data_IF_549197404215
#
_entry.id   IF_549197404215
#
_cell.length_a   1.000
_cell.length_b   1.000
_cell.length_c   1.000
_cell.angle_alpha   90.00
_cell.angle_beta   90.00
_cell.angle_gamma   90.00
#
_symmetry.space_group_name_H-M   'P 1'
#
loop_
_entity.id
_entity.type
_entity.pdbx_description
1 polymer ?
#
# COMPACT_ATOMS: atom_id res chain seq x y z
N UNK A 1 16.17 -2.14 -1.82
CA UNK A 1 16.70 -2.22 -3.37
C UNK A 1 15.89 -2.09 -3.95
N UNK A 2 16.30 -1.18 -5.13
CA UNK A 2 14.94 -0.09 -6.13
C UNK A 2 14.46 -1.10 -6.82
N UNK A 3 13.68 -0.90 -7.41
CA UNK A 3 12.55 -2.10 -8.75
C UNK A 3 13.87 -2.26 -9.29
N UNK A 4 14.25 -1.62 -10.36
CA UNK A 4 15.67 -1.36 -11.42
C UNK A 4 16.31 -0.26 -10.94
N UNK A 5 17.36 -1.21 -11.69
CA UNK A 5 18.84 -0.31 -11.37
C UNK A 5 19.64 -0.68 -12.37
N UNK A 6 19.99 0.28 -13.30
CA UNK A 6 21.47 0.28 -14.55
C UNK A 6 22.24 -0.45 -14.06
N UNK A 7 22.97 -0.52 -12.74
CA UNK A 7 23.68 -1.41 -12.38
C UNK A 7 23.53 -2.89 -12.18
N UNK A 8 22.49 -3.03 -12.53
CA UNK A 8 22.09 -4.50 -12.35
C UNK A 8 21.99 -4.84 -10.88
N UNK A 9 21.63 -3.90 -9.73
CA UNK A 9 21.43 -4.31 -8.45
C UNK A 9 19.79 -4.46 -8.19
N UNK A 10 18.99 -4.28 -9.28
CA UNK A 10 17.50 -3.88 -8.69
C UNK A 10 17.04 -5.25 -8.49
N UNK A 11 16.19 -5.61 -7.90
CA UNK A 11 14.63 -6.48 -8.44
C UNK A 11 14.58 -6.73 -9.24
N UNK A 12 14.34 -6.37 -10.01
CA UNK A 12 13.86 -6.67 -11.57
C UNK A 12 15.16 -7.72 -12.21
N UNK A 13 16.18 -7.02 -12.35
CA UNK A 13 17.37 -7.52 -12.78
C UNK A 13 17.82 -8.83 -11.88
N UNK A 14 17.56 -8.68 -10.86
CA UNK A 14 17.81 -10.15 -9.86
C UNK A 14 16.80 -11.26 -10.88
N UNK A 15 15.64 -10.92 -11.03
CA UNK A 15 14.53 -11.88 -10.34
C UNK A 15 15.28 -12.37 -12.42
N UNK A 16 15.39 -11.87 -13.49
CA UNK A 16 15.79 -12.14 -14.51
C UNK A 16 17.16 -12.75 -14.56
N UNK A 17 18.34 -12.67 -13.45
CA UNK A 17 19.22 -13.53 -13.62
C UNK A 17 19.03 -14.78 -13.02
N UNK A 18 17.86 -14.65 -11.73
CA UNK A 18 17.52 -16.02 -10.88
C UNK A 18 16.85 -16.94 -12.08
N UNK A 19 16.02 -16.73 -13.10
CA UNK A 19 14.86 -17.14 -13.93
C UNK A 19 15.73 -17.37 -15.12
N UNK A 20 16.92 -16.93 -15.37
CA UNK A 20 17.75 -17.61 -16.71
C UNK A 20 16.80 -16.57 -18.09
N UNK A 21 16.17 -15.04 -17.46
CA UNK A 21 15.33 -14.82 -18.33
C UNK A 21 16.31 -13.55 -18.68
N UNK A 22 15.22 -12.41 -19.78
CA UNK A 22 15.99 -11.31 -20.24
C UNK A 22 14.17 -10.61 -20.27
N UNK A 23 14.56 -8.58 -21.02
CA UNK A 23 13.34 -8.04 -21.09
C UNK A 23 12.51 -8.73 -22.36
N UNK A 24 12.58 -9.77 -23.34
CA UNK A 24 11.91 -10.09 -24.44
C UNK A 24 11.51 -11.16 -24.30
N UNK A 25 12.26 -12.13 -23.46
CA UNK A 25 11.37 -13.59 -22.57
C UNK A 25 10.39 -13.41 -21.03
N UNK A 26 10.89 -11.79 -20.64
CA UNK A 26 10.00 -11.97 -19.19
C UNK A 26 10.04 -10.06 -19.36
N UNK A 27 8.89 -9.67 -20.18
CA UNK A 27 9.04 -8.03 -20.09
C UNK A 27 8.54 -7.50 -18.90
N UNK A 28 9.03 -6.40 -18.68
CA UNK A 28 9.26 -5.39 -17.05
C UNK A 28 7.51 -5.72 -16.49
N UNK A 29 6.53 -5.29 -17.55
CA UNK A 29 5.19 -5.51 -17.51
C UNK A 29 4.42 -6.09 -16.30
N UNK A 30 5.46 -7.91 -16.92
CA UNK A 30 4.69 -9.28 -16.41
C UNK A 30 5.61 -9.39 -14.94
N UNK A 31 6.94 -8.69 -15.35
CA UNK A 31 7.73 -8.75 -14.02
C UNK A 31 7.21 -7.80 -12.79
N UNK A 32 6.82 -6.75 -13.28
CA UNK A 32 6.17 -5.64 -11.83
C UNK A 32 4.44 -6.33 -11.71
N UNK A 33 3.61 -6.88 -12.84
CA UNK A 33 2.04 -7.75 -12.54
C UNK A 33 3.07 -8.94 -11.49
N UNK A 34 3.56 -9.52 -11.44
CA UNK A 34 4.05 -11.14 -10.43
C UNK A 34 4.77 -10.06 -9.39
N UNK A 35 5.54 -9.16 -9.59
CA UNK A 35 5.74 -8.66 -7.94
C UNK A 35 4.63 -8.07 -7.07
N UNK A 36 3.88 -7.59 -7.77
CA UNK A 36 2.68 -6.61 -6.98
C UNK A 36 1.91 -7.92 -6.60
N UNK A 37 1.75 -9.49 -7.25
CA UNK A 37 1.26 -10.53 -6.68
C UNK A 37 2.08 -11.57 -5.27
N UNK A 38 3.09 -10.75 -5.88
CA UNK A 38 4.25 -11.11 -4.66
C UNK A 38 4.34 -10.57 -3.29
N UNK A 39 3.45 -9.30 -3.69
CA UNK A 39 3.21 -8.14 -2.04
C UNK A 39 1.95 -8.92 -1.58
N UNK A 40 0.77 -9.08 -2.68
CA UNK A 40 -0.36 -9.26 -2.44
C UNK A 40 0.14 -10.77 -1.41
N UNK A 41 1.37 -11.61 -2.01
CA UNK A 41 1.08 -13.14 -1.02
C UNK A 41 2.19 -12.86 0.44
N UNK A 42 2.44 -11.84 0.50
CA UNK A 42 3.53 -11.59 1.80
C UNK A 42 2.82 -11.00 2.78
N UNK A 43 1.93 -9.93 2.31
CA UNK A 43 1.26 -9.25 3.14
C UNK A 43 0.21 -9.80 4.18
N UNK A 44 -0.26 -11.13 3.73
CA UNK A 44 -0.98 -11.57 4.54
C UNK A 44 0.31 -12.52 5.97
N UNK A 45 1.11 -12.61 5.68
CA UNK A 45 2.12 -13.37 6.44
C UNK A 45 2.46 -12.27 7.25
N UNK A 46 2.82 -11.28 7.06
CA UNK A 46 3.02 -10.35 7.77
C UNK A 46 2.23 -9.98 8.98
N UNK A 47 0.95 -9.70 8.41
CA UNK A 47 -0.23 -9.54 9.07
C UNK A 47 -0.70 -10.17 10.25
N UNK A 48 -0.74 -11.30 9.95
CA UNK A 48 -1.05 -12.53 11.22
C UNK A 48 0.27 -12.96 11.91
N UNK A 49 1.62 -12.42 11.59
CA UNK A 49 2.31 -12.58 13.07
C UNK A 49 2.72 -11.44 13.68
N UNK A 50 2.39 -10.18 13.09
CA UNK A 50 2.18 -8.89 13.74
C UNK A 50 0.82 -8.50 14.17
N UNK A 51 0.83 -8.09 15.62
CA UNK A 51 -0.72 -8.01 16.17
C UNK A 51 -0.78 -6.67 15.94
N UNK A 52 -1.16 -5.69 14.99
CA UNK A 52 -1.23 -4.11 14.64
C UNK A 52 -0.25 -3.77 14.51
N UNK A 53 1.16 -4.39 13.72
CA UNK A 53 1.86 -3.62 13.38
C UNK A 53 2.24 -3.33 11.62
N UNK A 54 2.28 -2.09 11.40
CA UNK A 54 2.21 -1.65 10.47
C UNK A 54 4.04 -1.83 9.69
N UNK A 55 3.26 -1.59 8.33
CA UNK A 55 4.81 -2.12 7.07
C UNK A 55 5.45 -0.58 7.24
N UNK A 56 6.69 -0.79 7.14
CA UNK A 56 7.69 0.12 6.76
C UNK A 56 7.56 0.61 5.41
N UNK A 57 6.37 1.05 4.94
CA UNK A 57 6.09 1.62 3.41
C UNK A 57 7.16 2.85 3.14
N UNK A 58 8.94 2.60 2.72
CA UNK A 58 9.16 3.89 2.54
C UNK A 58 8.93 4.49 1.12
N UNK A 59 7.30 4.36 0.68
CA UNK A 59 6.58 4.82 -0.82
C UNK A 59 6.03 6.17 0.32
N UNK A 60 5.45 6.09 1.09
CA UNK A 60 4.42 6.75 1.45
C UNK A 60 4.91 7.59 3.21
N UNK A 61 5.17 8.47 3.11
CA UNK A 61 5.24 9.66 3.77
C UNK A 61 4.19 9.92 5.22
N UNK A 62 3.29 9.74 4.83
CA UNK A 62 1.67 9.51 5.19
C UNK A 62 1.63 8.73 6.57
N UNK A 63 1.53 9.04 7.89
CA UNK A 63 0.53 8.26 8.80
C UNK A 63 -0.80 7.53 8.20
N UNK A 64 -0.83 6.21 8.79
CA UNK A 64 -1.76 5.58 8.20
C UNK A 64 -3.11 6.11 9.01
N UNK A 65 -3.61 7.50 9.00
CA UNK A 65 -4.58 8.25 9.49
C UNK A 65 -5.28 8.59 8.31
N UNK A 66 -7.08 8.47 8.51
CA UNK A 66 -7.87 9.20 7.16
C UNK A 66 -8.72 9.93 8.05
N UNK A 67 -9.79 10.92 7.36
CA UNK A 67 -10.57 11.71 8.12
C UNK A 67 -11.90 11.29 6.98
N UNK A 68 -13.23 11.62 8.08
CA UNK A 68 -14.49 11.69 7.37
C UNK A 68 -15.33 12.84 7.70
N UNK A 69 -15.91 13.79 7.12
CA UNK A 69 -16.78 14.59 8.18
C UNK A 69 -17.80 14.12 8.29
N UNK A 70 -17.98 14.17 9.59
CA UNK A 70 -19.19 13.83 10.66
C UNK A 70 -20.38 15.07 9.74
N UNK A 71 -21.74 14.20 9.34
CA UNK A 71 -22.63 14.75 8.98
C UNK A 71 -24.25 14.43 10.07
N UNK A 72 -24.76 15.68 10.74
CA UNK A 72 -25.99 15.48 11.08
C UNK A 72 -26.82 14.47 10.80
N UNK A 73 -27.75 13.51 11.37
CA UNK A 73 -28.65 12.88 11.12
C UNK A 73 -28.06 11.41 10.29
N UNK A 74 -26.56 11.39 9.98
CA UNK A 74 -26.25 10.45 9.28
C UNK A 74 -25.40 9.10 10.26
N UNK A 75 -25.66 8.18 10.36
CA UNK A 75 -24.90 7.18 11.09
C UNK A 75 -24.11 6.12 10.77
N UNK A 76 -24.33 6.06 9.28
CA UNK A 76 -23.65 4.90 8.29
C UNK A 76 -22.39 5.63 7.81
N UNK A 77 -21.27 5.41 7.82
CA UNK A 77 -19.85 5.99 6.86
C UNK A 77 -19.48 4.78 6.36
N UNK A 78 -19.26 5.09 4.88
CA UNK A 78 -18.51 3.28 4.24
C UNK A 78 -16.84 3.73 4.28
N UNK A 79 -15.98 2.48 4.32
CA UNK A 79 -14.99 2.56 3.87
C UNK A 79 -14.35 3.00 2.75
N UNK A 80 -15.18 2.60 1.45
CA UNK A 80 -15.06 2.89 0.53
C UNK A 80 -14.47 4.46 0.17
N UNK A 81 -15.35 5.36 1.56
CA UNK A 81 -15.22 6.76 1.31
C UNK A 81 -13.98 7.66 1.69
N UNK A 82 -12.71 6.53 2.88
CA UNK A 82 -11.84 7.13 2.99
C UNK A 82 -11.27 7.23 2.14
N UNK A 83 -9.86 7.81 1.81
CA UNK A 83 -9.14 7.65 0.61
C UNK A 83 -8.25 7.04 0.37
N UNK A 84 -7.64 6.22 1.83
CA UNK A 84 -6.44 5.14 1.77
C UNK A 84 -7.60 3.93 1.83
N UNK A 85 -7.08 3.05 1.34
CA UNK A 85 -7.69 1.34 1.36
C UNK A 85 -7.25 1.17 2.91
N UNK A 86 -8.33 0.73 3.72
CA UNK A 86 -8.14 0.54 5.45
C UNK A 86 -8.26 -1.30 4.69
N UNK A 87 -7.45 -2.04 5.38
CA UNK A 87 -7.26 -3.32 5.52
C UNK A 87 -7.78 -3.48 6.84
N UNK A 88 -7.67 -3.26 8.02
CA UNK A 88 -7.72 -3.57 9.47
C UNK A 88 -8.00 -1.95 10.00
N UNK A 89 -9.10 -1.36 10.35
CA UNK A 89 -9.21 -0.40 11.36
C UNK A 89 -8.76 -0.48 12.75
N UNK A 90 -7.72 -0.03 13.42
CA UNK A 90 -6.69 -0.14 14.47
C UNK A 90 -7.43 0.69 16.09
N UNK A 91 -8.19 2.08 14.83
CA UNK A 91 -8.61 2.93 16.58
C UNK A 91 -9.92 3.31 15.38
N UNK A 92 -11.23 4.00 15.99
CA UNK A 92 -12.06 5.21 15.52
C UNK A 92 -11.79 6.26 16.27
N UNK A 93 -11.95 7.48 16.20
CA UNK A 93 -12.29 8.67 17.11
C UNK A 93 -12.64 9.54 16.47
N UNK A 94 -13.56 10.43 17.04
CA UNK A 94 -14.66 11.41 16.61
C UNK A 94 -14.20 12.37 17.14
N UNK A 95 -14.64 13.71 16.81
CA UNK A 95 -14.84 15.02 17.20
C UNK A 95 -16.11 15.11 17.41
N UNK A 96 -16.37 16.04 18.82
CA UNK A 96 -17.67 15.90 19.44
C UNK A 96 -17.90 17.55 18.53
N UNK A 97 -19.56 18.52 19.03
CA UNK A 97 -19.85 19.87 18.28
C UNK A 97 -19.03 20.74 18.38
N UNK A 98 -17.97 20.82 19.58
CA UNK A 98 -16.89 21.58 19.85
C UNK A 98 -15.78 21.08 19.27
N UNK A 99 -15.51 20.45 18.76
CA UNK A 99 -13.95 19.81 17.99
C UNK A 99 -13.35 19.18 18.55
N UNK A 100 -13.80 18.99 19.90
CA UNK A 100 -12.79 18.14 20.83
C UNK A 100 -12.62 16.45 20.61
N UNK A 101 -11.60 16.04 20.27
CA UNK A 101 -11.63 14.99 19.96
C UNK A 101 -12.06 13.92 21.01
N UNK A 102 -12.22 12.63 20.71
CA UNK A 102 -12.82 11.56 21.66
C UNK A 102 -12.66 9.78 20.66
N UNK A 103 -12.27 8.94 21.82
CA UNK A 103 -12.27 7.57 21.22
C UNK A 103 -13.50 7.00 21.21
N UNK A 104 -13.72 5.82 19.71
CA UNK A 104 -15.00 5.82 19.47
C UNK A 104 -14.93 3.74 20.80
N UNK A 105 -16.43 3.31 20.96
CA UNK A 105 -16.01 2.08 21.97
C UNK A 105 -16.55 1.18 20.78
N UNK A 106 -15.53 0.11 20.09
CA UNK A 106 -16.07 -1.10 19.23
C UNK A 106 -16.93 -2.04 19.63
N UNK A 107 -18.46 -2.25 19.40
CA UNK A 107 -19.34 -2.87 19.23
C UNK A 107 -19.16 -3.98 18.49
N UNK A 108 -18.86 -4.98 18.67
CA UNK A 108 -19.72 -6.41 17.98
C UNK A 108 -21.18 -6.92 17.11
N UNK A 109 -21.41 -6.77 16.87
CA UNK A 109 -22.70 -7.62 16.20
C UNK A 109 -23.27 -8.48 16.91
N UNK A 110 -22.26 -9.86 16.78
CA UNK A 110 -22.81 -10.76 17.84
C UNK A 110 -23.20 -10.52 18.88
N UNK A 111 -22.88 -9.33 19.99
CA UNK A 111 -22.69 -9.56 20.94
C UNK A 111 -23.23 -8.04 21.56
N UNK A 112 -24.32 -7.43 20.63
CA UNK A 112 -24.82 -6.10 21.06
C UNK A 112 -26.49 -6.75 21.98
N UNK A 113 -26.42 -5.41 22.87
CA UNK A 113 -27.16 -5.67 23.54
C UNK A 113 -28.99 -5.75 23.41
N UNK A 114 -29.11 -5.68 22.02
CA UNK A 114 -30.31 -5.45 21.13
C UNK A 114 -30.20 -5.85 19.68
N UNK A 115 -31.09 -5.79 19.00
CA UNK A 115 -31.04 -6.06 17.59
C UNK A 115 -29.96 -4.70 16.81
N UNK A 116 -29.35 -5.14 15.73
CA UNK A 116 -28.54 -3.98 14.91
C UNK A 116 -29.82 -3.05 14.30
N UNK A 117 -30.56 -3.79 13.93
CA UNK A 117 -31.96 -2.57 13.51
C UNK A 117 -32.16 -1.78 14.50
N UNK A 118 -32.84 -2.36 15.41
CA UNK A 118 -32.87 -1.39 16.66
C UNK A 118 -31.54 -0.20 17.16
N UNK A 119 -30.71 -0.65 17.43
CA UNK A 119 -29.52 -0.21 17.70
C UNK A 119 -28.79 1.21 16.52
N UNK A 120 -28.74 0.86 15.30
CA UNK A 120 -28.02 1.16 14.55
C UNK A 120 -28.86 1.89 13.06
N UNK A 121 -29.66 1.19 12.77
CA UNK A 121 -30.80 1.29 11.71
C UNK A 121 -31.75 2.55 11.99
N UNK A 122 -32.66 2.17 13.14
CA UNK A 122 -33.35 2.92 13.89
C UNK A 122 -31.90 4.45 13.96
N UNK A 123 -32.13 5.53 13.37
CA UNK A 123 -31.71 6.72 13.44
C UNK A 123 -32.29 7.99 14.16
N UNK A 124 -33.59 7.64 14.39
CA UNK A 124 -34.84 8.66 15.05
C UNK A 124 -34.76 8.63 16.38
N UNK A 125 -34.30 7.47 16.61
CA UNK A 125 -34.33 6.52 18.29
C UNK A 125 -33.43 7.26 19.37
N UNK A 126 -32.32 7.28 18.94
CA UNK A 126 -31.06 8.05 19.70
C UNK A 126 -29.62 8.44 18.66
N UNK A 127 -29.89 10.19 19.27
CA UNK A 127 -29.81 11.02 18.30
C UNK A 127 -28.53 12.07 19.37
N UNK A 128 -27.51 12.34 19.16
CA UNK A 128 -26.35 12.96 19.80
C UNK A 128 -24.79 12.72 19.58
N UNK A 129 -23.95 12.60 20.30
CA UNK A 129 -22.64 12.56 20.26
C UNK A 129 -22.28 10.84 20.36
N UNK A 130 -22.03 10.39 19.21
CA UNK A 130 -21.15 9.31 19.15
C UNK A 130 -20.22 8.66 20.29
N UNK A 131 -21.01 7.40 21.02
CA UNK A 131 -19.88 7.08 21.46
C UNK A 131 -19.19 5.62 21.18
N UNK A 132 -20.77 5.05 20.33
CA UNK A 132 -20.00 3.41 20.00
C UNK A 132 -20.01 3.24 18.35
N UNK A 133 -19.44 2.38 18.01
CA UNK A 133 -19.71 2.14 16.54
C UNK A 133 -19.29 0.64 16.29
N UNK A 134 -20.11 -0.02 15.11
CA UNK A 134 -19.91 -1.33 14.51
C UNK A 134 -19.56 -1.21 13.57
N UNK A 135 -19.15 -2.45 13.03
CA UNK A 135 -18.71 -2.41 11.15
C UNK A 135 -19.39 -3.54 11.09
N UNK A 136 -20.25 -2.97 10.16
CA UNK A 136 -21.11 -4.16 9.28
C UNK A 136 -20.87 -3.89 7.46
N UNK A 137 -20.64 -4.86 7.01
CA UNK A 137 -20.60 -4.53 5.17
C UNK A 137 -19.64 -4.02 4.92
N UNK A 138 -19.45 -3.12 4.19
CA UNK A 138 -18.59 -2.20 3.85
C UNK A 138 -19.00 -0.44 4.83
N UNK A 139 -19.67 -0.58 5.83
CA UNK A 139 -20.03 0.84 6.92
C UNK A 139 -19.32 0.51 7.73
N UNK A 140 -19.01 1.70 8.43
CA UNK A 140 -18.78 1.84 9.85
C UNK A 140 -20.26 2.72 10.29
N UNK A 141 -20.87 2.29 11.09
CA UNK A 141 -21.75 2.60 12.12
C UNK A 141 -22.29 3.04 13.19
N UNK A 142 -22.24 4.69 13.59
CA UNK A 142 -22.09 5.00 14.80
C UNK A 142 -23.37 5.07 15.72
N UNK A 143 -23.12 5.31 16.71
CA UNK A 143 -24.44 5.22 18.03
C UNK A 143 -24.09 6.09 19.51
N UNK A 144 -24.54 7.02 19.64
CA UNK A 144 -26.08 7.52 18.92
C UNK A 144 -25.40 8.30 17.40
N UNK A 145 -26.76 8.43 16.88
CA UNK A 145 -26.65 8.63 15.20
C UNK A 145 -26.14 10.31 15.58
N UNK A 146 -25.03 10.93 14.83
CA UNK A 146 -24.63 12.22 15.15
C UNK A 146 -25.83 13.54 15.16
N UNK A 147 -26.24 14.17 16.12
CA UNK A 147 -27.01 15.32 15.68
C UNK A 147 -26.47 17.08 15.14
N UNK A 148 -24.81 16.59 15.28
CA UNK A 148 -24.20 17.84 14.47
C UNK A 148 -23.41 17.40 13.36
N UNK A 149 -22.84 18.35 12.84
CA UNK A 149 -22.11 18.48 11.37
C UNK A 149 -20.51 18.59 11.93
N UNK A 150 -19.41 17.96 11.61
CA UNK A 150 -18.12 18.34 12.00
C UNK A 150 -17.59 18.11 10.69
N UNK A 151 -16.48 18.61 10.15
CA UNK A 151 -15.61 18.37 9.11
C UNK A 151 -14.24 18.01 9.73
N UNK A 152 -13.69 16.32 8.93
CA UNK A 152 -12.96 15.67 9.17
C UNK A 152 -13.25 15.56 10.64
N UNK A 153 -14.48 15.07 11.03
CA UNK A 153 -14.83 14.74 12.53
C UNK A 153 -14.95 12.92 12.64
N UNK A 154 -14.70 12.40 11.67
CA UNK A 154 -14.63 10.78 12.03
C UNK A 154 -13.05 10.86 11.58
N UNK A 155 -11.86 10.14 12.23
CA UNK A 155 -10.62 9.93 12.49
C UNK A 155 -10.49 8.42 12.27
N UNK A 156 -10.40 7.58 11.27
CA UNK A 156 -10.03 6.28 11.21
C UNK A 156 -8.08 6.14 11.38
N UNK A 157 -7.63 5.65 12.45
CA UNK A 157 -6.55 4.85 12.31
C UNK A 157 -6.52 3.49 11.97
N UNK A 158 -5.51 2.93 10.62
CA UNK A 158 -5.95 1.54 10.25
C UNK A 158 -4.35 1.16 9.46
N UNK A 159 -4.76 -0.34 9.43
CA UNK A 159 -3.39 -0.66 8.34
C UNK A 159 -3.68 -0.57 7.36
N UNK A 160 -2.61 0.06 6.01
CA UNK A 160 -3.06 -0.01 4.94
C UNK A 160 -2.11 -0.80 4.18
N UNK A 161 -2.38 -1.68 3.16
CA UNK A 161 -1.43 -2.33 2.24
C UNK A 161 -0.23 -1.57 1.56
N UNK A 162 1.11 -2.13 1.55
CA UNK A 162 2.18 -2.39 1.23
C UNK A 162 2.01 -1.17 -0.40
N UNK A 163 2.75 0.06 -0.80
CA UNK A 163 2.05 0.37 -1.84
C UNK A 163 2.92 -0.77 -3.20
N UNK A 164 1.62 -0.64 -4.03
CA UNK A 164 2.28 -1.90 -5.19
C UNK A 164 2.99 -0.87 -6.45
N UNK A 165 3.70 -1.36 -6.96
CA UNK A 165 4.23 -0.70 -8.37
C UNK A 165 2.97 -0.45 -9.57
N UNK A 166 2.80 0.79 -9.73
CA UNK A 166 2.23 1.35 -10.59
C UNK A 166 2.14 1.54 -11.80
N UNK A 167 2.00 1.81 -13.29
CA UNK A 167 1.77 1.77 -14.43
C UNK A 167 0.79 3.09 -14.32
N UNK A 168 1.04 4.53 -14.23
CA UNK A 168 0.69 5.94 -14.35
C UNK A 168 0.18 6.03 -15.89
N UNK A 169 -1.16 5.78 -16.42
CA UNK A 169 -1.28 6.81 -17.45
C UNK A 169 -1.15 8.32 -18.08
N UNK A 170 -0.16 8.35 -19.07
CA UNK A 170 0.21 9.74 -19.70
C UNK A 170 0.12 9.92 -20.97
N UNK A 171 -0.09 11.69 -21.09
CA UNK A 171 -0.12 11.71 -22.68
C UNK A 171 1.56 12.71 -23.02
N UNK A 172 1.88 12.39 -24.22
CA UNK A 172 3.66 12.27 -24.18
C UNK A 172 3.19 13.95 -25.83
N UNK A 173 3.22 14.56 -25.27
CA UNK A 173 3.55 15.98 -26.71
C UNK A 173 4.30 15.67 -27.99
N UNK A 174 4.30 15.93 -28.65
CA UNK A 174 4.82 16.24 -30.14
C UNK A 174 5.61 17.65 -29.52
N UNK A 175 6.68 17.70 -29.47
CA UNK A 175 7.42 19.35 -28.63
C UNK A 175 9.20 18.81 -28.98
N UNK A 176 9.90 20.28 -28.49
CA UNK A 176 10.85 20.01 -28.67
C UNK A 176 11.29 21.27 -27.23
N UNK A 177 11.23 20.83 -26.18
CA UNK A 177 11.45 19.60 -26.13
C UNK A 177 10.17 19.13 -25.43
N UNK A 178 10.06 17.58 -25.62
CA UNK A 178 8.85 16.54 -25.24
C UNK A 178 8.25 16.45 -23.96
N UNK A 179 7.19 16.66 -23.98
CA UNK A 179 6.70 17.12 -22.42
C UNK A 179 5.79 15.73 -22.32
N UNK A 180 5.63 15.37 -21.05
CA UNK A 180 4.49 14.19 -20.29
C UNK A 180 3.92 14.56 -19.18
N UNK A 181 2.44 14.69 -19.35
CA UNK A 181 1.61 15.19 -18.59
C UNK A 181 0.96 13.67 -18.03
N UNK A 182 0.70 13.91 -16.84
CA UNK A 182 0.24 12.90 -15.81
C UNK A 182 -0.54 13.30 -14.61
N UNK A 183 -1.54 13.72 -14.21
CA UNK A 183 -1.87 14.09 -12.76
C UNK A 183 -1.79 13.69 -11.90
N UNK A 184 -1.10 14.45 -11.35
CA UNK A 184 -0.68 14.28 -9.99
C UNK A 184 0.62 13.36 -9.42
N UNK A 185 1.54 12.97 -10.57
CA UNK A 185 2.54 11.81 -10.74
C UNK A 185 3.39 11.96 -9.24
N UNK A 186 3.92 12.89 -8.81
CA UNK A 186 4.79 13.03 -7.61
C UNK A 186 6.29 12.32 -8.01
N UNK A 187 6.24 12.33 -9.03
CA UNK A 187 8.16 12.61 -9.12
C UNK A 187 8.53 13.83 -9.07
N UNK A 188 9.62 13.70 -8.68
CA UNK A 188 10.84 14.68 -8.45
C UNK A 188 11.94 14.65 -9.65
N UNK A 189 12.74 15.52 -9.27
CA UNK A 189 14.14 16.05 -10.05
C UNK A 189 14.56 14.72 -10.10
N UNK A 190 15.58 14.21 -11.15
CA UNK A 190 16.64 12.71 -11.31
C UNK A 190 15.67 11.44 -10.62
N UNK A 191 14.24 11.46 -10.52
CA UNK A 191 13.75 10.20 -10.40
C UNK A 191 13.66 9.25 -11.85
N UNK A 192 13.59 8.34 -11.95
CA UNK A 192 14.27 7.29 -13.08
C UNK A 192 12.61 6.72 -13.41
N UNK A 193 12.50 6.47 -14.87
CA UNK A 193 10.99 5.99 -15.13
C UNK A 193 11.37 5.29 -16.61
N UNK A 194 10.55 4.37 -16.81
CA UNK A 194 10.14 3.65 -17.75
C UNK A 194 9.12 3.95 -18.42
N UNK A 195 8.86 3.88 -19.99
CA UNK A 195 7.82 4.11 -20.03
C UNK A 195 6.70 2.87 -20.92
N UNK A 196 5.84 2.63 -21.01
CA UNK A 196 4.83 1.38 -21.90
C UNK A 196 4.11 1.94 -22.08
N UNK A 197 3.76 1.13 -23.58
CA UNK A 197 2.80 1.34 -24.11
C UNK A 197 1.70 0.21 -24.76
N UNK A 198 0.61 0.27 -25.13
CA UNK A 198 -0.11 -0.37 -26.17
C UNK A 198 -0.35 -0.33 -27.41
N UNK A 199 1.03 0.94 -28.06
CA UNK A 199 0.79 0.83 -29.17
C UNK A 199 2.28 1.09 -29.37
N UNK A 200 2.81 2.38 -30.01
CA UNK A 200 3.96 3.07 -30.05
C UNK A 200 4.00 4.16 -29.57
N UNK A 201 5.54 4.16 -28.82
CA UNK A 201 5.71 5.73 -28.03
C UNK A 201 6.26 6.61 -28.81
N UNK A 202 6.10 7.85 -29.14
CA UNK A 202 6.47 9.02 -29.81
C UNK A 202 7.98 8.91 -30.03
N UNK A 203 8.92 9.29 -31.28
CA UNK A 203 9.69 9.37 -32.46
C UNK A 203 10.94 9.92 -31.00
N UNK A 204 11.91 9.68 -30.21
CA UNK A 204 12.89 9.76 -29.33
C UNK A 204 12.30 8.99 -27.93
N UNK A 205 11.88 8.26 -28.09
CA UNK A 205 11.31 7.49 -26.71
C UNK A 205 11.36 5.85 -26.87
N UNK A 206 11.81 4.57 -25.92
CA UNK A 206 11.31 3.47 -26.45
C UNK A 206 10.85 3.16 -25.21
N UNK A 207 10.50 1.62 -25.54
CA UNK A 207 9.92 0.92 -24.10
C UNK A 207 11.32 0.01 -23.85
N UNK A 208 10.85 -0.42 -22.50
CA UNK A 208 12.04 -1.03 -21.78
C UNK A 208 13.42 -0.20 -20.98
N UNK A 209 13.09 1.13 -21.46
CA UNK A 209 14.52 1.91 -21.42
C UNK A 209 14.57 2.71 -20.12
N UNK A 210 15.57 2.91 -19.54
CA UNK A 210 15.42 4.18 -18.38
C UNK A 210 15.79 5.30 -18.96
N UNK A 211 14.66 6.28 -18.79
CA UNK A 211 14.83 7.72 -18.53
C UNK A 211 14.68 8.57 -17.27
N UNK A 212 15.50 9.31 -17.06
CA UNK A 212 16.06 10.35 -15.84
C UNK A 212 14.80 11.69 -16.14
N UNK A 213 14.26 11.98 -14.96
CA UNK A 213 13.07 12.91 -14.99
C UNK A 213 14.14 14.45 -14.85
N UNK A 214 13.99 15.22 -15.73
CA UNK A 214 14.90 16.95 -15.72
C UNK A 214 14.08 17.55 -15.44
N UNK A 215 14.24 18.57 -16.16
CA UNK A 215 13.80 20.04 -15.50
C UNK A 215 12.32 20.42 -15.95
N UNK A 216 11.85 21.58 -15.65
CA UNK A 216 10.37 21.33 -16.13
C UNK A 216 9.35 19.90 -15.15
N UNK A 217 9.78 20.01 -14.22
CA UNK A 217 9.03 19.24 -12.85
C UNK A 217 7.50 20.18 -12.40
N UNK A 218 6.21 20.18 -12.66
CA UNK A 218 5.17 20.92 -12.00
C UNK A 218 4.48 19.03 -11.27
N UNK A 219 3.36 19.58 -11.22
CA UNK A 219 2.35 18.90 -10.52
C UNK A 219 1.72 17.79 -11.69
N UNK A 220 1.52 18.17 -13.00
CA UNK A 220 0.94 17.34 -13.54
C UNK A 220 1.91 17.18 -14.93
N UNK A 221 3.35 17.78 -14.70
CA UNK A 221 4.18 17.97 -16.19
C UNK A 221 5.26 17.48 -15.76
N UNK A 222 6.16 16.83 -16.72
CA UNK A 222 7.38 16.79 -16.24
C UNK A 222 8.01 16.10 -17.87
N UNK A 223 9.53 16.41 -18.01
CA UNK A 223 10.46 15.88 -19.26
C UNK A 223 11.64 14.96 -19.00
N UNK A 224 12.14 14.32 -19.84
CA UNK A 224 12.74 13.26 -19.34
C UNK A 224 13.96 13.40 -20.17
N UNK A 225 15.09 12.91 -19.80
CA UNK A 225 16.64 12.47 -20.64
C UNK A 225 16.81 11.33 -20.45
N UNK A 226 17.49 10.82 -21.79
CA UNK A 226 18.37 9.35 -21.32
C UNK A 226 19.64 9.66 -20.63
N UNK A 227 19.88 10.40 -19.51
CA UNK A 227 21.25 10.25 -18.81
C UNK A 227 20.82 11.13 -18.19
N UNK A 228 21.63 11.19 -16.52
CA UNK A 228 21.08 11.79 -15.42
C UNK A 228 21.50 13.23 -15.32
N UNK A 229 20.52 14.30 -15.35
CA UNK A 229 20.65 15.77 -15.85
C UNK A 229 21.30 15.90 -16.99
N UNK A 230 20.96 15.35 -18.02
CA UNK A 230 21.32 15.53 -19.35
C UNK A 230 20.12 16.18 -20.16
N UNK A 231 20.13 16.76 -21.21
CA UNK A 231 18.92 17.47 -22.39
C UNK A 231 17.88 16.59 -22.33
N UNK A 232 17.16 17.35 -21.80
CA UNK A 232 15.73 17.04 -22.38
C UNK A 232 15.36 16.10 -23.74
N UNK A 233 14.52 15.19 -24.13
CA UNK A 233 14.81 14.24 -25.62
C UNK A 233 13.32 15.26 -26.03
N UNK A 234 13.94 15.13 -27.18
CA UNK A 234 12.81 15.53 -28.14
C UNK A 234 11.64 14.83 -28.46
N UNK A 235 10.40 15.19 -28.98
CA UNK A 235 9.58 14.02 -29.58
C UNK A 235 9.35 14.35 -31.30
N UNK A 236 9.37 13.94 -32.17
CA UNK A 236 8.85 14.20 -33.58
C UNK A 236 7.75 13.80 -34.04
N UNK A 237 6.96 12.65 -33.15
CA UNK A 237 5.97 12.06 -33.29
C UNK A 237 4.75 12.19 -32.27
N UNK A 238 3.68 11.62 -31.79
CA UNK A 238 2.87 11.73 -31.32
C UNK A 238 2.53 10.07 -30.23
N UNK A 239 3.26 9.22 -31.38
CA UNK A 239 2.89 7.47 -30.92
C UNK A 239 1.96 7.39 -31.64
N UNK A 240 1.24 6.33 -30.92
CA UNK A 240 -0.32 5.90 -30.67
C UNK A 240 -0.83 4.93 -29.96
N UNK A 241 -1.65 4.23 -29.43
CA UNK A 241 -1.95 3.98 -28.35
C UNK A 241 -1.89 4.52 -26.72
N UNK A 242 -1.85 4.01 -25.77
CA UNK A 242 -2.09 4.56 -24.38
C UNK A 242 -0.89 4.26 -24.15
N UNK A 243 -0.20 5.50 -23.28
CA UNK A 243 1.06 5.53 -22.74
C UNK A 243 1.14 5.42 -21.52
N UNK A 244 2.11 4.96 -20.86
CA UNK A 244 1.91 4.85 -19.05
C UNK A 244 3.58 4.81 -18.93
N UNK A 245 3.71 4.94 -17.88
CA UNK A 245 4.73 4.79 -16.89
C UNK A 245 4.87 4.13 -15.85
N UNK A 246 6.58 3.79 -15.24
CA UNK A 246 6.60 3.75 -13.94
C UNK A 246 7.95 3.86 -13.48
N UNK A 247 7.50 4.36 -11.87
CA UNK A 247 8.97 4.95 -11.10
C UNK A 247 9.64 3.72 -11.17
N UNK A 248 10.59 3.61 -11.21
CA UNK A 248 11.89 2.49 -11.50
C UNK A 248 12.77 2.89 -10.33
N UNK A 249 13.09 3.98 -9.80
CA UNK A 249 14.14 3.88 -8.17
C UNK A 249 13.46 4.04 -6.83
N UNK A 250 11.64 3.49 -7.53
CA UNK A 250 10.93 3.23 -6.03
C UNK A 250 11.38 1.63 -5.66
N UNK A 251 11.42 1.31 -4.14
CA UNK A 251 11.38 0.45 -3.24
C UNK A 251 10.72 -0.17 -2.81
N UNK A 252 10.31 -1.73 -3.05
CA UNK A 252 9.00 -2.27 -2.10
C UNK A 252 8.69 -1.87 -0.70
N UNK A 253 7.69 -1.23 -0.47
CA UNK A 253 7.36 -0.78 1.31
C UNK A 253 7.15 -1.88 1.46
N UNK A 254 8.21 -2.97 2.48
CA UNK A 254 8.53 -3.91 2.96
C UNK A 254 9.78 -4.21 3.59
N UNK A 255 10.15 -4.59 4.89
CA UNK A 255 11.33 -4.59 4.89
C UNK A 255 12.35 -5.11 3.88
N UNK A 256 13.48 -4.37 4.36
CA UNK A 256 14.79 -4.51 2.91
C UNK A 256 15.41 -6.08 3.48
N UNK A 257 15.51 -6.86 4.36
CA UNK A 257 15.65 -8.03 4.51
C UNK A 257 15.25 -9.07 3.59
N UNK A 258 13.82 -8.95 3.57
CA UNK A 258 12.56 -9.31 2.72
C UNK A 258 12.41 -9.14 1.40
N UNK A 259 13.21 -8.21 0.78
CA UNK A 259 13.37 -7.88 -0.70
C UNK A 259 13.92 -9.61 -1.34
N UNK A 260 14.61 -10.18 -0.99
CA UNK A 260 15.29 -11.33 -1.81
C UNK A 260 14.14 -12.57 -1.62
N UNK A 261 13.04 -12.63 -0.48
CA UNK A 261 11.81 -13.56 -0.35
C UNK A 261 10.55 -13.16 -1.97
N UNK A 262 10.59 -11.48 -1.96
CA UNK A 262 9.81 -11.46 -3.47
C UNK A 262 10.60 -11.59 -4.65
N UNK A 263 11.55 -11.76 -4.51
CA UNK A 263 12.35 -12.12 -5.79
C UNK A 263 11.97 -13.97 -5.98
N UNK A 264 12.44 -14.33 -4.61
CA UNK A 264 12.21 -15.86 -4.68
C UNK A 264 10.67 -16.37 -5.33
N UNK A 265 9.91 -15.52 -4.87
CA UNK A 265 8.16 -15.74 -4.88
C UNK A 265 7.88 -15.42 -6.37
N UNK A 266 8.60 -14.32 -6.80
CA UNK A 266 8.01 -14.49 -8.58
C UNK A 266 8.89 -14.97 -9.47
N UNK A 267 9.69 -15.78 -9.33
CA UNK A 267 10.89 -16.97 -9.81
C UNK A 267 10.36 -17.94 -10.14
N UNK A 268 9.71 -18.51 -8.15
CA UNK A 268 8.63 -19.64 -8.63
C UNK A 268 7.73 -19.68 -9.17
N UNK A 269 6.36 -18.09 -9.52
CA UNK A 269 5.61 -17.89 -10.34
C UNK A 269 5.97 -18.18 -12.01
N UNK A 270 6.94 -17.52 -11.98
CA UNK A 270 7.14 -17.60 -13.49
C UNK A 270 7.52 -19.05 -14.37
N UNK A 271 8.94 -19.50 -13.43
CA UNK A 271 9.49 -20.83 -13.68
C UNK A 271 8.29 -21.69 -13.33
N UNK A 272 7.24 -22.31 -12.92
CA UNK A 272 6.30 -23.14 -12.70
C UNK A 272 5.48 -22.96 -14.33
N UNK A 273 5.38 -21.93 -14.45
CA UNK A 273 5.07 -21.61 -15.93
C UNK A 273 5.32 -21.79 -17.11
N UNK A 274 6.62 -21.18 -17.24
CA UNK A 274 7.62 -21.53 -18.13
C UNK A 274 8.47 -22.62 -18.27
N UNK A 275 9.37 -22.94 -17.24
CA UNK A 275 10.30 -23.92 -17.38
C UNK A 275 10.65 -24.67 -15.81
N UNK A 276 9.64 -25.11 -15.18
CA UNK A 276 9.43 -26.49 -14.12
C UNK A 276 10.51 -27.16 -13.82
N UNK A 277 11.62 -27.57 -14.50
CA UNK A 277 13.10 -27.81 -14.49
C UNK A 277 13.89 -27.20 -13.33
N UNK A 278 13.74 -25.71 -13.47
CA UNK A 278 14.25 -24.65 -12.71
C UNK A 278 14.39 -24.36 -11.85
N UNK A 279 12.92 -25.00 -11.19
CA UNK A 279 12.18 -24.74 -10.04
C UNK A 279 13.24 -25.11 -9.00
N UNK A 280 13.96 -26.31 -8.86
CA UNK A 280 15.03 -26.98 -7.98
C UNK A 280 14.34 -26.51 -6.72
N UNK A 281 15.05 -25.60 -5.78
CA UNK A 281 15.08 -25.46 -4.21
C UNK A 281 13.90 -24.40 -4.28
N UNK A 282 13.56 -23.50 -5.16
CA UNK A 282 12.35 -22.61 -4.89
C UNK A 282 11.47 -23.07 -4.42
N UNK A 283 10.52 -24.34 -4.03
CA UNK A 283 9.53 -23.99 -3.33
C UNK A 283 10.05 -24.38 -1.64
N UNK A 284 10.70 -24.84 -1.86
CA UNK A 284 11.45 -25.19 0.02
C UNK A 284 11.74 -23.73 0.21
N UNK A 285 12.52 -23.06 -0.24
CA UNK A 285 13.08 -21.81 -0.06
C UNK A 285 11.64 -20.90 -0.13
N UNK A 286 10.86 -20.98 -0.18
CA UNK A 286 9.47 -20.68 -0.02
C UNK A 286 9.09 -20.56 1.44
N UNK A 287 8.78 -21.94 1.78
CA UNK A 287 8.58 -22.05 2.59
C UNK A 287 9.16 -21.63 4.05
N UNK A 288 10.94 -21.47 3.74
CA UNK A 288 11.98 -21.18 4.53
C UNK A 288 11.83 -19.25 4.69
N UNK A 289 11.38 -18.71 3.81
CA UNK A 289 10.76 -17.69 3.82
C UNK A 289 9.82 -17.00 4.79
N UNK A 290 8.70 -17.92 4.42
CA UNK A 290 7.27 -17.75 5.66
C UNK A 290 7.41 -17.78 6.62
N UNK A 291 8.62 -18.59 7.15
CA UNK A 291 8.73 -18.84 8.16
C UNK A 291 9.24 -18.01 9.29
N UNK A 292 10.57 -17.38 8.11
CA UNK A 292 11.22 -16.09 8.42
C UNK A 292 10.31 -14.91 8.61
N UNK A 293 10.20 -14.16 7.78
CA UNK A 293 9.05 -13.75 7.52
C UNK A 293 7.59 -13.17 9.18
N UNK A 294 7.46 -14.58 9.06
CA UNK A 294 6.39 -14.67 10.53
C UNK A 294 7.16 -14.67 11.37
N UNK A 295 8.48 -14.62 11.77
CA UNK A 295 9.34 -14.73 12.86
C UNK A 295 9.55 -13.37 13.42
N UNK A 296 9.96 -12.69 11.78
CA UNK A 296 10.89 -11.30 12.15
C UNK A 296 9.40 -10.51 12.74
N UNK A 297 8.06 -10.70 12.12
CA UNK A 297 7.49 -9.42 12.28
C UNK A 297 6.80 -10.20 13.99
N UNK A 298 6.70 -11.48 14.37
CA UNK A 298 6.33 -11.71 15.38
C UNK A 298 7.40 -11.13 16.86
N UNK A 299 8.62 -11.22 16.22
CA UNK A 299 9.52 -10.75 17.41
C UNK A 299 9.96 -9.41 17.79
N UNK A 300 9.37 -8.66 16.38
CA UNK A 300 8.91 -6.77 17.10
C UNK A 300 7.75 -6.61 17.67
N UNK A 301 6.73 -7.75 18.01
CA UNK A 301 5.35 -7.46 18.35
C UNK A 301 5.80 -7.82 20.21
N UNK A 302 7.03 -8.21 20.26
CA UNK A 302 7.40 -8.47 21.92
C UNK A 302 7.98 -7.34 22.61
N UNK A 303 8.05 -6.42 22.34
CA UNK A 303 8.37 -4.92 22.84
C UNK A 303 7.32 -3.86 23.37
N UNK A 304 6.05 -4.77 23.45
CA UNK A 304 5.00 -4.01 23.53
C UNK A 304 4.94 -4.99 24.99
N UNK A 305 5.33 -4.11 26.45
CA UNK A 305 5.25 -4.17 28.05
C UNK A 305 4.31 -6.07 28.13
N UNK A 306 5.37 -7.17 28.13
CA UNK A 306 4.99 -8.25 28.76
C UNK A 306 4.10 -7.30 30.60
N UNK A 307 3.32 -6.59 30.82
CA UNK A 307 2.42 -6.52 32.59
C UNK A 307 2.76 -7.92 33.16
N UNK A 308 3.95 -7.86 33.62
CA UNK A 308 3.80 -8.82 34.79
C UNK A 308 2.42 -9.49 35.75
N UNK A 309 1.60 -9.13 35.74
CA UNK A 309 0.27 -9.55 36.26
C UNK A 309 1.37 -10.45 37.47
N UNK A 310 1.73 -9.60 38.73
CA UNK A 310 1.56 -10.34 39.67
C UNK A 310 0.54 -10.85 40.44
N UNK A 311 0.05 -12.02 40.69
CA UNK A 311 -1.30 -12.76 41.54
C UNK A 311 -1.08 -12.21 42.52
N UNK A 312 -1.91 -12.07 43.15
CA UNK A 312 -1.57 -11.74 44.92
C UNK A 312 -1.04 -12.70 45.90
N UNK A 313 0.10 -12.83 46.36
CA UNK A 313 0.70 -13.64 47.40
C UNK A 313 -0.68 -13.69 48.00
N UNK A 314 -1.96 -15.02 48.34
CA UNK A 314 -2.51 -15.89 49.15
C UNK A 314 -2.00 -15.30 50.45
N UNK A 315 -1.84 -14.65 51.38
CA UNK A 315 -1.71 -14.74 52.85
C UNK A 315 -1.64 -15.84 53.42
N UNK A 316 -0.48 -16.34 53.78
CA UNK A 316 -0.53 -18.08 54.61
C UNK A 316 -1.72 -17.73 55.83
N UNK A 317 -2.73 -18.41 56.21
CA UNK A 317 -2.89 -18.42 57.43
C UNK A 317 -2.11 -18.95 58.60
N UNK A 318 -1.99 -17.92 59.48
CA UNK A 318 -1.14 -18.42 60.56
C UNK A 318 -1.92 -19.77 61.39
N UNK A 319 -0.24 -20.54 61.73
CA UNK A 319 -0.90 -21.72 62.50
C UNK A 319 -0.98 -20.90 63.92
N UNK A 320 -1.86 -21.75 65.08
CA UNK A 320 -2.09 -21.01 66.34
C UNK A 320 -1.71 -22.99 66.77
#
# INVERSE_FOLDING_TARGET
MKLYDIQNLGIINRIWKRCGAGVTTYPIKNVISDLNDALDWYFPLAFRAGKGWELDDNNEAAAPIDTQSIVSGTNAYKFSDFTEKIINLIKLEALDENGAGYSLIPENINNLPASFDELYLNTSKSTGTPLYYCKYGDFIYLRPTPNYAETDGLKAYFNRPASKFLFVSCTISNASPGVVTAAAHGLELADTIMFETDGSLPTGLSVDTIYYVVATVATNTFSVSATSGGTAINTSSAGSGNHYFVKTNIVPGIMETHHPHLITQVCKTFLNDNNQKLLGTLPTDILLAERKIKSDYYDRDKDVKNTMTFAPIRGGRGFR
#
